data_IF_870469941441
#
_entry.id   IF_870469941441
#
_cell.length_a   1.000
_cell.length_b   1.000
_cell.length_c   1.000
_cell.angle_alpha   90.00
_cell.angle_beta   90.00
_cell.angle_gamma   90.00
#
_symmetry.space_group_name_H-M   'P 1'
#
loop_
_entity.id
_entity.type
_entity.pdbx_description
1 polymer ?
#
# COMPACT_ATOMS: atom_id res chain seq x y z
N UNK A 1 -6.22 -45.87 -40.13
CA UNK A 1 -6.98 -44.54 -39.43
C UNK A 1 -7.57 -44.25 -40.42
N UNK A 2 -9.49 -44.04 -39.86
CA UNK A 2 -10.60 -43.67 -40.50
C UNK A 2 -10.60 -42.36 -41.02
N UNK A 3 -11.01 -41.91 -41.76
CA UNK A 3 -11.26 -40.54 -42.08
C UNK A 3 -11.92 -39.83 -40.89
N UNK A 4 -12.79 -40.55 -40.65
CA UNK A 4 -13.66 -40.00 -39.29
C UNK A 4 -12.94 -39.95 -38.12
N UNK A 5 -12.06 -40.59 -38.30
CA UNK A 5 -10.62 -40.49 -36.15
C UNK A 5 -9.81 -39.43 -36.67
N UNK A 6 -9.25 -39.19 -38.17
CA UNK A 6 -8.63 -38.30 -38.65
C UNK A 6 -9.22 -36.69 -37.79
N UNK A 7 -10.08 -36.92 -38.69
CA UNK A 7 -11.43 -35.36 -37.92
C UNK A 7 -11.60 -35.36 -37.06
N UNK A 8 -12.01 -36.37 -36.16
CA UNK A 8 -12.14 -36.13 -34.90
C UNK A 8 -10.87 -36.08 -33.76
N UNK A 9 -9.51 -36.57 -34.13
CA UNK A 9 -8.19 -36.20 -33.66
C UNK A 9 -8.02 -34.99 -33.47
N UNK A 10 -8.43 -33.82 -34.69
CA UNK A 10 -7.90 -32.92 -35.05
C UNK A 10 -8.99 -32.00 -34.50
N UNK A 11 -10.21 -32.30 -34.08
CA UNK A 11 -11.05 -31.55 -33.47
C UNK A 11 -10.37 -31.37 -32.03
N UNK A 12 -10.34 -32.51 -31.47
CA UNK A 12 -9.54 -32.67 -30.02
C UNK A 12 -8.63 -31.32 -29.79
N UNK A 13 -7.59 -31.89 -31.16
CA UNK A 13 -6.42 -31.33 -30.86
C UNK A 13 -6.93 -29.84 -31.15
N UNK A 14 -7.51 -29.68 -31.54
CA UNK A 14 -7.83 -27.45 -32.02
C UNK A 14 -8.50 -27.61 -30.63
N UNK A 15 -9.55 -28.29 -30.30
CA UNK A 15 -10.16 -27.52 -28.55
C UNK A 15 -8.62 -27.76 -28.00
N UNK A 16 -8.11 -28.88 -27.32
CA UNK A 16 -7.03 -28.65 -26.58
C UNK A 16 -5.94 -27.19 -26.34
N UNK A 17 -5.90 -26.95 -27.74
CA UNK A 17 -4.67 -25.44 -28.91
C UNK A 17 -5.47 -24.52 -27.90
N UNK A 18 -7.31 -24.09 -28.13
CA UNK A 18 -7.90 -23.27 -27.48
C UNK A 18 -7.85 -23.00 -26.16
N UNK A 19 -7.84 -24.48 -25.84
CA UNK A 19 -7.99 -24.22 -24.01
C UNK A 19 -6.65 -23.95 -23.42
N UNK A 20 -5.41 -24.48 -24.02
CA UNK A 20 -3.87 -24.04 -24.07
C UNK A 20 -3.59 -22.85 -24.03
N UNK A 21 -4.36 -22.11 -25.05
CA UNK A 21 -4.07 -20.53 -25.52
C UNK A 21 -5.23 -19.54 -24.28
N UNK A 22 -6.05 -20.22 -24.08
CA UNK A 22 -7.00 -19.92 -23.30
C UNK A 22 -6.31 -19.53 -21.50
N UNK A 23 -5.44 -20.88 -21.14
CA UNK A 23 -4.49 -20.79 -19.87
C UNK A 23 -3.55 -19.97 -20.09
N UNK A 24 -2.47 -19.58 -21.13
CA UNK A 24 -1.50 -18.94 -21.05
C UNK A 24 -1.88 -17.45 -21.08
N UNK A 25 -3.32 -17.17 -21.77
CA UNK A 25 -3.55 -15.42 -21.82
C UNK A 25 -3.91 -15.56 -19.97
N UNK A 26 -4.97 -16.03 -19.67
CA UNK A 26 -5.65 -15.72 -18.45
C UNK A 26 -3.87 -16.09 -17.46
N UNK A 27 -3.35 -16.78 -17.59
CA UNK A 27 -1.98 -16.97 -16.74
C UNK A 27 -0.88 -15.43 -16.31
N UNK A 28 -1.17 -14.86 -18.02
CA UNK A 28 -0.15 -13.61 -18.16
C UNK A 28 -1.02 -12.71 -17.67
N UNK A 29 -2.12 -12.29 -17.81
CA UNK A 29 -3.19 -11.02 -17.20
C UNK A 29 -2.97 -11.37 -15.74
N UNK A 30 -3.05 -12.52 -14.89
CA UNK A 30 -3.06 -12.27 -13.47
C UNK A 30 -1.37 -12.03 -13.38
N UNK A 31 -0.94 -12.45 -13.57
CA UNK A 31 0.30 -11.92 -13.39
C UNK A 31 1.29 -10.37 -13.59
N UNK A 32 0.18 -9.67 -14.65
CA UNK A 32 0.43 -8.85 -14.91
C UNK A 32 0.03 -7.41 -14.08
N UNK A 33 -1.05 -8.04 -13.04
CA UNK A 33 -1.84 -7.26 -12.56
C UNK A 33 -1.56 -7.76 -10.94
N UNK A 34 -0.60 -8.02 -10.47
CA UNK A 34 -0.13 -8.24 -9.25
C UNK A 34 0.88 -7.52 -8.86
N UNK A 35 0.59 -6.59 -7.78
CA UNK A 35 1.60 -5.30 -7.57
C UNK A 35 2.21 -6.39 -6.38
N UNK A 36 3.68 -6.68 -6.01
CA UNK A 36 4.19 -6.96 -5.00
C UNK A 36 4.31 -6.03 -4.26
N UNK A 37 4.45 -6.27 -2.98
CA UNK A 37 5.35 -4.85 -2.00
C UNK A 37 6.68 -5.09 -1.89
N UNK A 38 7.29 -4.13 -1.71
CA UNK A 38 8.87 -4.31 -2.21
C UNK A 38 9.10 -3.02 -0.77
N UNK A 39 10.20 -3.51 0.20
CA UNK A 39 10.70 -2.19 1.00
C UNK A 39 11.72 -1.12 -0.06
N UNK A 40 12.25 0.10 0.64
CA UNK A 40 13.67 0.81 0.05
C UNK A 40 14.49 -0.12 -0.30
N UNK A 41 14.59 -0.72 0.66
CA UNK A 41 15.94 -1.46 0.42
C UNK A 41 16.37 -2.59 -0.55
N UNK A 42 15.07 -3.15 -0.48
CA UNK A 42 15.07 -3.88 -1.65
C UNK A 42 14.35 -3.86 -2.78
N UNK A 43 14.23 -2.64 -2.96
CA UNK A 43 14.23 -1.37 -4.32
C UNK A 43 15.44 -1.36 -4.96
N UNK A 44 16.39 -1.08 -3.87
CA UNK A 44 17.75 -0.79 -4.11
C UNK A 44 18.81 -1.06 -4.36
N UNK A 45 18.31 -2.52 -3.61
CA UNK A 45 18.88 -3.85 -4.28
C UNK A 45 18.50 -4.47 -5.33
N UNK A 46 18.16 -3.91 -6.47
CA UNK A 46 17.68 -4.37 -7.86
C UNK A 46 16.45 -5.71 -7.77
N UNK A 47 16.15 -5.92 -7.35
CA UNK A 47 15.05 -6.87 -6.51
C UNK A 47 13.50 -6.30 -7.77
N UNK A 48 13.63 -5.12 -8.13
CA UNK A 48 12.37 -4.69 -9.07
C UNK A 48 12.81 -4.27 -10.37
N UNK A 49 12.19 -5.15 -11.46
CA UNK A 49 12.18 -5.41 -13.01
C UNK A 49 11.78 -4.01 -13.11
N UNK A 50 12.91 -3.16 -14.41
CA UNK A 50 12.33 -2.20 -14.46
C UNK A 50 11.19 -1.87 -15.59
N UNK A 51 10.35 -0.75 -14.81
CA UNK A 51 9.20 0.03 -15.47
C UNK A 51 7.82 -1.03 -14.63
N UNK A 52 8.30 -1.98 -13.61
CA UNK A 52 7.67 -2.93 -13.36
C UNK A 52 6.48 -1.76 -12.08
N UNK A 53 5.53 -2.09 -12.08
CA UNK A 53 4.16 -2.15 -11.13
C UNK A 53 4.38 -2.84 -9.95
N UNK A 54 4.64 -1.77 -9.01
CA UNK A 54 4.95 -2.37 -7.73
C UNK A 54 4.18 -1.46 -6.13
N UNK A 55 4.25 -2.15 -5.08
CA UNK A 55 3.87 -1.32 -3.94
C UNK A 55 5.22 -0.98 -3.05
N UNK A 56 5.22 0.08 -3.02
CA UNK A 56 6.67 0.33 -1.79
C UNK A 56 5.93 0.71 -0.55
N UNK A 57 6.71 -0.35 0.03
CA UNK A 57 6.11 0.09 1.93
C UNK A 57 6.96 0.22 2.70
N UNK A 58 6.58 1.01 3.55
CA UNK A 58 8.03 1.75 4.58
C UNK A 58 6.86 2.68 5.56
N UNK A 59 8.08 3.54 5.84
CA UNK A 59 7.45 5.02 6.71
C UNK A 59 7.83 5.76 6.37
N UNK A 60 6.69 7.09 6.44
CA UNK A 60 7.82 8.85 5.37
C UNK A 60 8.86 9.14 6.42
N UNK A 61 9.59 9.75 5.95
CA UNK A 61 10.88 9.92 6.74
C UNK A 61 10.27 11.37 7.34
N UNK A 62 10.35 11.56 8.39
CA UNK A 62 10.34 12.93 9.52
C UNK A 62 11.13 14.06 8.85
N UNK A 63 11.02 14.88 8.34
CA UNK A 63 11.12 16.04 7.21
C UNK A 63 11.43 16.09 6.01
N UNK A 64 11.32 15.05 5.48
CA UNK A 64 11.48 14.71 3.74
C UNK A 64 9.85 15.91 3.12
N UNK A 65 9.00 15.64 4.12
CA UNK A 65 7.83 16.27 3.37
C UNK A 65 7.97 17.32 2.52
N UNK A 66 7.98 17.97 1.41
CA UNK A 66 7.36 18.44 0.64
C UNK A 66 6.33 19.02 -0.20
N UNK A 67 5.65 20.21 -0.54
CA UNK A 67 4.58 20.33 -1.15
C UNK A 67 4.90 21.90 -1.86
N UNK A 68 4.91 22.10 -3.13
CA UNK A 68 4.53 23.90 -3.11
C UNK A 68 2.67 23.94 -2.94
N UNK A 69 3.33 25.09 -2.08
CA UNK A 69 1.61 25.99 -2.17
C UNK A 69 0.82 25.71 -3.95
N UNK A 70 -0.15 25.36 -3.32
CA UNK A 70 -1.24 25.31 -4.60
C UNK A 70 -1.02 24.18 -5.66
N UNK A 71 0.09 23.99 -5.69
CA UNK A 71 0.28 22.18 -6.34
C UNK A 71 -0.52 21.07 -5.62
N UNK A 72 -0.58 20.24 -6.62
CA UNK A 72 -1.18 18.71 -6.23
C UNK A 72 0.42 17.95 -5.80
N UNK A 73 1.35 18.11 -6.64
CA UNK A 73 2.56 17.29 -6.79
C UNK A 73 3.16 17.68 -5.23
N UNK A 74 2.77 16.04 -4.17
CA UNK A 74 3.88 16.32 -3.32
C UNK A 74 5.21 15.24 -3.08
N UNK A 75 6.17 15.52 -2.71
CA UNK A 75 7.57 14.85 -2.79
C UNK A 75 7.77 14.51 -1.28
N UNK A 76 8.15 13.03 -1.37
CA UNK A 76 8.92 12.70 0.06
C UNK A 76 9.52 11.73 0.06
N UNK A 77 10.25 10.93 1.28
CA UNK A 77 11.23 9.99 1.21
C UNK A 77 10.57 8.52 2.30
N UNK A 78 10.52 7.58 1.29
CA UNK A 78 9.77 6.45 2.39
C UNK A 78 11.06 5.79 2.57
N UNK A 79 11.08 5.56 4.05
CA UNK A 79 12.78 4.58 4.84
C UNK A 79 12.09 3.31 5.47
N UNK A 80 12.81 2.11 5.22
CA UNK A 80 12.67 0.94 6.21
C UNK A 80 13.59 0.94 7.16
N UNK A 81 13.82 2.12 7.44
CA UNK A 81 14.91 1.81 8.29
C UNK A 81 16.79 1.63 7.99
N UNK A 82 16.68 0.74 7.06
CA UNK A 82 18.17 0.43 6.13
C UNK A 82 17.99 1.44 5.13
N UNK A 83 17.17 1.82 3.94
CA UNK A 83 16.83 2.31 3.09
C UNK A 83 16.18 3.97 2.66
N UNK A 84 16.51 4.71 2.04
CA UNK A 84 15.49 5.78 1.63
C UNK A 84 15.22 5.73 0.00
N UNK A 85 14.02 5.93 -0.22
CA UNK A 85 13.49 6.25 -1.39
C UNK A 85 12.45 7.24 -1.90
N UNK A 86 13.28 8.11 -2.66
CA UNK A 86 12.37 9.51 -2.48
C UNK A 86 10.89 8.86 -3.98
N UNK A 87 9.82 9.37 -3.20
CA UNK A 87 8.27 9.39 -3.24
C UNK A 87 8.17 10.59 -4.10
N UNK A 88 7.41 10.45 -5.46
CA UNK A 88 6.57 11.39 -5.71
C UNK A 88 4.87 11.30 -6.09
N UNK A 89 4.55 11.98 -5.72
CA UNK A 89 2.30 11.93 -5.51
C UNK A 89 2.53 13.11 -6.35
N UNK A 90 0.94 13.23 -7.42
CA UNK A 90 0.67 14.07 -7.50
C UNK A 90 -0.88 14.41 -7.94
N UNK A 91 -1.46 13.58 -6.78
CA UNK A 91 -3.05 13.72 -6.66
C UNK A 91 -2.63 13.97 -4.91
N UNK A 92 -4.35 14.28 -4.34
CA UNK A 92 -4.47 14.81 -3.04
C UNK A 92 -4.15 13.41 -2.00
N UNK A 93 -3.59 13.76 -1.22
CA UNK A 93 -2.96 13.02 -0.20
C UNK A 93 -4.14 12.67 0.63
N UNK A 94 -4.00 11.42 1.09
CA UNK A 94 -5.55 10.41 2.63
C UNK A 94 -4.78 12.19 3.21
N UNK A 95 -6.00 12.15 4.46
CA UNK A 95 -5.92 13.00 5.27
C UNK A 95 -5.26 12.68 6.70
N UNK A 96 -4.79 11.00 6.55
CA UNK A 96 -4.39 10.69 7.44
C UNK A 96 -2.47 10.11 6.99
N UNK A 97 -2.27 10.88 5.72
CA UNK A 97 -0.55 10.88 5.97
C UNK A 97 0.09 11.35 6.30
N UNK A 98 1.08 11.58 7.44
CA UNK A 98 1.92 12.52 8.45
C UNK A 98 3.42 11.24 7.97
N UNK A 99 4.49 12.54 8.51
CA UNK A 99 5.81 12.36 8.54
C UNK A 99 6.25 10.85 9.79
N UNK A 100 6.53 9.63 9.69
CA UNK A 100 7.04 9.22 10.96
C UNK A 100 5.49 8.25 10.57
N UNK A 101 4.91 7.87 9.75
CA UNK A 101 4.36 7.04 10.12
C UNK A 101 4.15 6.14 8.65
N UNK A 102 3.32 4.47 8.87
CA UNK A 102 3.46 3.77 7.66
C UNK A 102 2.45 3.98 6.56
N UNK A 103 3.19 3.76 5.36
CA UNK A 103 2.63 3.80 4.42
C UNK A 103 2.90 3.12 3.10
N UNK A 104 1.99 2.37 2.20
CA UNK A 104 1.83 1.77 1.19
C UNK A 104 1.36 2.30 0.25
N UNK A 105 2.55 2.97 -0.48
CA UNK A 105 2.50 3.21 -2.45
C UNK A 105 2.42 3.01 -3.48
N UNK A 106 1.78 2.84 -4.07
CA UNK A 106 1.60 1.82 -5.52
C UNK A 106 1.82 2.69 -6.55
N UNK A 107 3.15 2.13 -7.04
CA UNK A 107 3.42 2.71 -8.81
C UNK A 107 4.71 2.49 -9.67
N UNK A 108 5.41 2.92 -9.98
CA UNK A 108 6.48 2.16 -11.18
C UNK A 108 7.99 3.52 -10.06
N UNK A 109 8.82 3.25 -10.67
CA UNK A 109 9.72 3.49 -10.61
C UNK A 109 10.55 4.21 -12.33
N UNK A 110 10.21 5.81 -12.13
CA UNK A 110 10.92 6.62 -13.15
C UNK A 110 12.38 7.34 -12.76
N UNK A 111 13.34 7.15 -13.77
CA UNK A 111 14.78 7.99 -13.18
C UNK A 111 15.13 8.06 -12.35
N UNK A 112 15.19 6.90 -11.40
CA UNK A 112 15.55 6.52 -9.99
C UNK A 112 15.00 6.85 -8.76
N UNK A 113 13.54 7.81 -9.07
CA UNK A 113 12.02 8.03 -8.44
C UNK A 113 11.35 7.35 -8.21
N UNK A 114 10.45 6.88 -7.25
CA UNK A 114 9.21 6.11 -7.10
C UNK A 114 8.49 7.03 -7.79
N UNK A 115 7.42 7.15 -8.94
CA UNK A 115 6.21 7.81 -9.05
C UNK A 115 4.72 7.19 -8.41
N UNK A 116 4.47 7.53 -7.71
CA UNK A 116 3.53 7.10 -7.22
C UNK A 116 1.75 7.27 -7.77
N UNK A 117 1.13 6.43 -7.82
CA UNK A 117 -0.15 6.58 -8.49
C UNK A 117 -0.98 6.92 -7.48
N UNK A 118 -1.14 5.40 -5.97
CA UNK A 118 -2.36 5.56 -5.19
C UNK A 118 -0.94 5.20 -4.24
N UNK A 119 -1.83 6.07 -2.71
CA UNK A 119 -0.85 6.38 -1.41
C UNK A 119 -1.69 5.68 -0.32
N UNK A 120 -1.88 4.89 0.27
CA UNK A 120 -2.39 4.22 1.37
C UNK A 120 -1.85 4.44 2.74
N UNK A 121 -2.30 5.45 3.50
CA UNK A 121 -1.65 6.03 4.90
C UNK A 121 -2.75 4.92 5.86
N UNK A 122 -2.02 4.45 6.72
CA UNK A 122 -2.82 3.61 7.60
C UNK A 122 -3.43 4.12 8.75
N UNK A 123 -5.06 3.71 9.06
CA UNK A 123 -5.64 4.05 10.07
C UNK A 123 -5.01 3.26 11.12
N UNK A 124 -4.71 4.49 12.04
CA UNK A 124 -4.30 3.80 13.50
C UNK A 124 -5.90 4.46 14.10
N UNK A 125 -7.18 3.56 14.03
CA UNK A 125 -8.64 3.88 14.64
C UNK A 125 -8.29 2.30 15.61
N UNK A 126 -7.45 2.78 16.97
CA UNK A 126 -7.86 2.19 17.78
C UNK A 126 -8.89 2.19 18.68
N UNK A 127 -10.38 1.27 17.95
CA UNK A 127 -11.42 1.49 18.34
C UNK A 127 -11.66 1.41 20.35
N UNK A 128 -12.34 2.25 20.57
CA UNK A 128 -12.08 2.47 21.49
C UNK A 128 -13.80 2.08 22.19
N UNK A 129 -14.27 1.12 22.13
CA UNK A 129 -15.83 0.51 22.46
C UNK A 129 -16.13 1.50 23.61
N UNK A 130 -17.84 1.77 23.61
CA UNK A 130 -18.31 2.93 24.51
C UNK A 130 -18.47 2.39 25.59
N UNK A 131 -18.27 0.98 25.26
CA UNK A 131 -18.51 0.03 26.58
C UNK A 131 -17.39 -0.14 27.84
N UNK A 132 -16.30 0.43 27.33
CA UNK A 132 -15.49 0.79 28.34
C UNK A 132 -15.41 2.31 29.11
N UNK A 133 -15.93 3.44 28.49
CA UNK A 133 -15.80 4.76 28.66
C UNK A 133 -17.19 4.50 29.84
N UNK A 134 -18.46 3.76 29.60
CA UNK A 134 -19.69 3.39 30.40
C UNK A 134 -18.85 3.03 32.53
N UNK A 135 -18.10 1.69 31.47
CA UNK A 135 -17.75 0.79 32.85
C UNK A 135 -16.61 1.58 33.67
N UNK A 136 -15.70 2.44 33.04
CA UNK A 136 -15.05 3.04 33.83
C UNK A 136 -15.69 4.25 34.63
N UNK A 137 -17.30 4.36 34.16
CA UNK A 137 -18.03 5.86 35.02
C UNK A 137 -18.26 5.18 36.25
N UNK A 138 -18.70 3.42 36.09
CA UNK A 138 -19.47 3.17 37.28
C UNK A 138 -18.41 2.59 37.91
N UNK A 139 -16.76 2.96 37.89
CA UNK A 139 -15.60 2.60 38.74
C UNK A 139 -15.59 3.65 39.80
N UNK A 140 -15.49 5.38 38.67
CA UNK A 140 -15.63 6.24 39.67
C UNK A 140 -16.65 6.72 40.83
N UNK A 141 -17.26 6.09 40.81
CA UNK A 141 -18.92 6.48 41.66
C UNK A 141 -18.48 5.32 42.81
N UNK A 142 -17.80 4.44 42.81
CA UNK A 142 -18.11 3.10 43.71
C UNK A 142 -16.21 3.42 44.95
N UNK A 143 -15.45 4.14 44.35
CA UNK A 143 -14.44 4.23 45.12
C UNK A 143 -14.02 6.04 45.87
N UNK A 144 -14.99 7.21 45.61
CA UNK A 144 -14.66 8.74 46.27
C UNK A 144 -13.26 9.17 45.55
N UNK A 145 -12.50 8.74 44.52
CA UNK A 145 -11.45 9.48 44.64
C UNK A 145 -11.30 10.87 44.09
N UNK A 146 -10.73 11.89 44.53
CA UNK A 146 -11.11 13.21 44.41
C UNK A 146 -10.54 13.23 43.57
N UNK A 147 -11.19 14.44 42.38
CA UNK A 147 -10.93 14.83 41.10
C UNK A 147 -9.71 15.43 41.10
N UNK A 148 -8.73 15.12 40.74
CA UNK A 148 -7.53 15.80 40.28
C UNK A 148 -7.75 17.10 39.14
N UNK A 149 -8.39 18.26 39.67
CA UNK A 149 -8.49 19.05 38.51
C UNK A 149 -6.86 19.36 37.75
N UNK A 150 -7.39 19.07 36.48
CA UNK A 150 -6.20 20.14 35.94
C UNK A 150 -5.77 21.37 35.60
N UNK A 151 -5.01 21.88 36.84
CA UNK A 151 -4.65 23.63 36.96
C UNK A 151 -4.08 23.74 35.52
N UNK A 152 -5.18 24.61 34.85
CA UNK A 152 -4.65 25.04 34.03
C UNK A 152 -4.00 26.73 34.79
N UNK A 153 -2.96 26.89 34.62
CA UNK A 153 -2.43 28.57 34.73
C UNK A 153 -1.05 28.48 34.58
N UNK A 154 0.00 28.74 33.27
CA UNK A 154 0.96 29.36 33.52
C UNK A 154 0.48 30.95 33.38
N UNK A 155 1.86 31.86 33.89
CA UNK A 155 3.18 31.43 33.78
C UNK A 155 4.13 31.81 35.09
#
# INVERSE_FOLDING_TARGET
MSPTQRRRLLLVLLVLLVAGAAVALVSTALQRNIAYLYTPAEVNAGQVAPDARFRLGGMVAKGSFKREPGALLARFEVTDGDAMLPVTYDRILPDLFREGQAVVATGRMVNGVFVAEDVLAKHDETYMPKELADKMGVAHDKHQVPATTPTTETP
#
